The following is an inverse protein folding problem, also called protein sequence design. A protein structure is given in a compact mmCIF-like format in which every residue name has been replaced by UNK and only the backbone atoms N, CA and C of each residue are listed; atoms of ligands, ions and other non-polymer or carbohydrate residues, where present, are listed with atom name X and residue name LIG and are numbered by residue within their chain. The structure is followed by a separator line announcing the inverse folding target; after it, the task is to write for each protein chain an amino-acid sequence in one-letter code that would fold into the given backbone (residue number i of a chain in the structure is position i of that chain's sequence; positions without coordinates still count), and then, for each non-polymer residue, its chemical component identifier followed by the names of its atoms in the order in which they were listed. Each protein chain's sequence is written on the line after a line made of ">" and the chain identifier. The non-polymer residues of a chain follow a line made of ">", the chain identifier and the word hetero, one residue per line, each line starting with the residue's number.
data_IF_539885989743
#
_entry.id   IF_539885989743
#
_cell.length_a   1.000
_cell.length_b   1.000
_cell.length_c   1.000
_cell.angle_alpha   90.00
_cell.angle_beta   90.00
_cell.angle_gamma   90.00
#
_symmetry.space_group_name_H-M   'P 1'
#
loop_
_entity.id
_entity.type
_entity.pdbx_description
1 polymer ?
#
# COMPACT_ATOMS: atom_id res chain seq x y z
N UNK A 1 56.97 29.56 -50.40
CA UNK A 1 56.18 28.91 -49.59
C UNK A 1 55.67 28.95 -48.22
N UNK A 2 54.01 28.80 -47.79
CA UNK A 2 53.31 29.31 -46.63
C UNK A 2 53.36 28.34 -45.80
N UNK A 3 53.91 28.63 -44.42
CA UNK A 3 53.47 27.51 -43.47
C UNK A 3 52.53 28.02 -42.41
N UNK A 4 51.62 27.22 -42.66
CA UNK A 4 50.32 27.49 -41.49
C UNK A 4 50.66 27.16 -40.21
N UNK A 5 50.55 27.92 -39.10
CA UNK A 5 50.71 27.39 -37.61
C UNK A 5 48.94 27.53 -37.43
N UNK A 6 48.11 26.40 -37.23
CA UNK A 6 46.89 25.92 -36.25
C UNK A 6 47.47 25.81 -34.72
N UNK A 7 46.91 26.65 -34.15
CA UNK A 7 46.88 26.83 -32.60
C UNK A 7 45.42 25.96 -31.89
N UNK A 8 45.18 24.75 -31.57
CA UNK A 8 44.11 23.91 -31.49
C UNK A 8 43.99 24.97 -30.09
N UNK A 9 42.07 25.04 -30.58
CA UNK A 9 41.25 25.12 -28.74
C UNK A 9 40.84 24.08 -28.86
N UNK A 10 41.40 23.50 -27.26
CA UNK A 10 40.51 22.76 -26.73
C UNK A 10 39.57 22.47 -26.18
N UNK A 11 38.61 22.17 -26.47
CA UNK A 11 36.93 22.01 -25.78
C UNK A 11 36.48 21.13 -24.52
N UNK A 12 36.80 21.99 -23.29
CA UNK A 12 36.47 21.34 -22.57
C UNK A 12 34.94 20.99 -22.12
N UNK A 13 34.04 19.80 -22.66
CA UNK A 13 33.27 19.25 -22.65
C UNK A 13 32.70 18.88 -21.24
N UNK A 14 32.44 19.97 -20.03
CA UNK A 14 32.25 20.00 -18.59
C UNK A 14 30.82 19.32 -18.45
N UNK A 15 30.58 17.57 -18.48
CA UNK A 15 29.55 17.45 -18.03
C UNK A 15 28.96 17.02 -16.78
N UNK A 16 28.42 18.13 -16.54
CA UNK A 16 27.92 18.88 -15.12
C UNK A 16 26.47 17.68 -14.88
N UNK A 17 26.56 16.57 -14.41
CA UNK A 17 25.73 15.66 -14.28
C UNK A 17 25.14 16.21 -13.11
N UNK A 18 23.80 16.55 -13.76
CA UNK A 18 22.62 16.73 -12.49
C UNK A 18 22.59 15.72 -11.90
N UNK A 19 23.45 15.69 -10.83
CA UNK A 19 22.35 14.57 -9.76
C UNK A 19 21.30 15.34 -8.97
N UNK A 20 20.28 15.43 -9.58
CA UNK A 20 19.21 15.62 -9.03
C UNK A 20 18.51 15.01 -7.74
N UNK A 21 19.53 15.11 -6.56
CA UNK A 21 18.55 15.08 -5.30
C UNK A 21 17.67 14.34 -5.18
N UNK A 22 17.18 12.65 -5.44
CA UNK A 22 16.33 12.39 -4.59
C UNK A 22 15.61 13.00 -3.44
N UNK A 23 14.70 13.75 -3.16
CA UNK A 23 14.34 13.75 -1.62
C UNK A 23 13.47 12.50 -1.20
N UNK A 24 14.07 12.36 0.05
CA UNK A 24 13.23 11.80 0.50
C UNK A 24 11.72 11.24 0.37
N UNK A 25 11.35 10.45 -0.45
CA UNK A 25 9.47 10.23 -0.77
C UNK A 25 9.37 10.01 0.99
N UNK A 26 8.61 10.75 1.44
CA UNK A 26 7.97 10.82 2.86
C UNK A 26 6.01 10.42 1.96
N UNK A 27 6.34 8.70 2.30
CA UNK A 27 5.28 7.95 1.82
C UNK A 27 3.51 8.41 2.03
N UNK A 28 3.35 8.97 1.33
CA UNK A 28 1.45 8.56 1.31
C UNK A 28 0.40 7.87 2.64
N UNK A 29 0.31 8.76 3.59
CA UNK A 29 -0.97 7.96 4.53
C UNK A 29 -1.81 8.76 4.14
N UNK A 30 -3.15 8.13 4.50
CA UNK A 30 -4.47 8.23 4.02
C UNK A 30 -4.60 9.36 5.18
N UNK A 31 -5.42 10.51 5.18
CA UNK A 31 -5.54 11.63 5.93
C UNK A 31 -6.86 11.46 6.86
N UNK A 32 -8.00 9.80 5.97
CA UNK A 32 -8.72 9.47 7.01
C UNK A 32 -8.17 8.84 8.50
N UNK A 33 -9.22 9.64 9.63
CA UNK A 33 -8.96 8.92 10.83
C UNK A 33 -9.28 8.06 11.46
N UNK A 34 -9.41 7.33 12.61
CA UNK A 34 -10.08 6.49 13.33
C UNK A 34 -11.51 6.83 13.63
N UNK A 35 -11.88 7.85 13.84
CA UNK A 35 -13.20 8.13 13.93
C UNK A 35 -14.21 8.47 12.48
N UNK A 36 -13.32 8.74 11.36
CA UNK A 36 -14.22 9.07 9.96
C UNK A 36 -13.83 7.59 9.78
N UNK A 37 -13.46 6.81 10.04
CA UNK A 37 -13.44 5.27 9.26
C UNK A 37 -14.88 4.83 9.89
N UNK A 38 -15.06 5.00 11.44
CA UNK A 38 -16.07 4.63 12.37
C UNK A 38 -17.36 5.53 11.62
N UNK A 39 -17.62 6.42 11.61
CA UNK A 39 -18.27 6.70 10.68
C UNK A 39 -19.09 6.90 9.50
N UNK A 40 -17.48 5.81 8.79
CA UNK A 40 -17.99 5.69 7.57
C UNK A 40 -18.56 4.15 7.45
N UNK A 41 -17.93 3.40 8.47
CA UNK A 41 -18.58 2.15 8.71
C UNK A 41 -19.68 1.67 9.36
N UNK A 42 -20.53 2.76 10.12
CA UNK A 42 -21.44 2.86 10.29
C UNK A 42 -23.04 3.32 10.29
N UNK A 43 -22.62 4.21 8.51
CA UNK A 43 -23.44 4.81 7.86
C UNK A 43 -23.96 3.57 6.65
N UNK A 44 -24.66 3.24 6.25
CA UNK A 44 -24.97 2.38 5.32
C UNK A 44 -24.77 2.74 3.60
N UNK A 45 -25.00 4.02 3.13
CA UNK A 45 -24.54 4.74 2.39
C UNK A 45 -23.20 4.98 1.57
N UNK A 46 -22.68 4.50 2.92
CA UNK A 46 -20.91 4.75 2.86
C UNK A 46 -20.13 3.36 3.38
N UNK A 47 -21.14 2.13 2.75
CA UNK A 47 -20.70 0.89 3.64
C UNK A 47 -19.75 0.14 2.48
N UNK A 48 -19.88 0.72 1.25
CA UNK A 48 -19.25 0.03 0.11
C UNK A 48 -17.99 0.84 0.25
N UNK A 49 -17.56 2.27 0.22
CA UNK A 49 -16.17 2.81 0.76
C UNK A 49 -15.77 2.16 2.07
N UNK A 50 -16.23 2.47 2.95
CA UNK A 50 -15.42 1.19 4.34
C UNK A 50 -15.00 0.16 3.77
N UNK A 51 -15.82 -0.79 3.39
CA UNK A 51 -15.92 -2.25 2.93
C UNK A 51 -14.13 -1.96 2.44
N UNK A 52 -14.64 -1.29 1.29
CA UNK A 52 -13.19 -1.09 0.32
C UNK A 52 -11.95 -0.79 0.96
N UNK A 53 -11.71 -0.05 1.89
CA UNK A 53 -10.74 0.44 2.27
C UNK A 53 -10.49 -0.45 3.52
N UNK A 54 -10.98 -1.40 4.09
CA UNK A 54 -11.25 -2.34 4.69
C UNK A 54 -10.39 -3.96 3.94
N UNK A 55 -10.77 -3.50 3.11
CA UNK A 55 -10.32 -4.83 1.91
C UNK A 55 -8.92 -4.31 1.47
N UNK A 56 -8.84 -3.26 0.59
CA UNK A 56 -7.47 -2.46 0.66
C UNK A 56 -6.06 -2.65 1.89
N UNK A 57 -6.72 -2.62 3.15
CA UNK A 57 -6.09 -2.91 4.13
C UNK A 57 -5.54 -4.52 4.13
N UNK A 58 -6.62 -5.27 4.02
CA UNK A 58 -5.90 -6.68 3.95
C UNK A 58 -5.63 -7.16 2.73
N UNK A 59 -5.66 -6.51 1.65
CA UNK A 59 -4.85 -7.29 0.42
C UNK A 59 -3.64 -6.45 0.77
N UNK A 60 -3.20 -5.24 1.04
CA UNK A 60 -1.91 -4.54 1.32
C UNK A 60 -1.31 -5.32 2.32
N UNK A 61 -1.49 -5.77 2.94
CA UNK A 61 -0.56 -6.75 4.02
C UNK A 61 -0.31 -7.74 3.59
N UNK A 62 -1.79 -8.42 3.44
CA UNK A 62 -0.86 -9.39 2.20
C UNK A 62 0.06 -9.55 1.18
N UNK A 63 -0.30 -8.42 0.69
CA UNK A 63 0.93 -8.11 -0.40
C UNK A 63 2.41 -7.66 -0.44
N UNK A 64 2.29 -6.99 0.72
CA UNK A 64 3.39 -6.64 1.17
C UNK A 64 4.44 -7.37 2.37
N UNK A 65 3.92 -8.45 2.54
CA UNK A 65 4.38 -9.70 3.11
C UNK A 65 5.20 -10.97 1.85
N UNK A 66 4.13 -10.54 1.11
CA UNK A 66 4.34 -11.15 -0.07
C UNK A 66 5.65 -10.20 -1.03
N UNK A 67 5.91 -9.38 -0.71
CA UNK A 67 7.18 -8.59 -1.63
C UNK A 67 8.35 -8.86 -0.71
N UNK A 68 7.92 -8.66 0.32
CA UNK A 68 9.24 -8.84 1.81
C UNK A 68 9.77 -10.44 1.28
N UNK A 69 8.91 -11.19 0.86
CA UNK A 69 9.57 -12.49 0.90
C UNK A 69 10.05 -13.02 -0.69
N UNK A 70 9.61 -12.40 -1.61
CA UNK A 70 10.66 -11.90 -2.79
C UNK A 70 11.76 -11.57 -2.72
N UNK A 71 11.83 -10.55 -1.50
CA UNK A 71 13.40 -9.83 -1.23
C UNK A 71 14.80 -10.50 -0.65
N UNK A 72 13.57 -12.22 -0.13
CA UNK A 72 14.46 -13.01 0.62
C UNK A 72 14.57 -12.23 2.48
N UNK A 73 13.30 -11.17 2.50
CA UNK A 73 13.42 -10.91 4.21
C UNK A 73 12.07 -12.01 4.82
N UNK A 74 11.85 -12.21 5.84
CA UNK A 74 10.66 -12.93 6.67
C UNK A 74 9.76 -12.28 7.08
N UNK A 75 9.49 -11.34 6.90
CA UNK A 75 8.74 -10.29 7.72
C UNK A 75 7.37 -11.23 8.32
N UNK A 76 7.48 -10.54 9.42
CA UNK A 76 6.47 -11.21 10.35
C UNK A 76 4.64 -10.29 10.19
N UNK A 77 3.90 -11.46 9.82
CA UNK A 77 2.57 -10.73 8.96
C UNK A 77 2.11 -10.20 10.48
N UNK A 78 1.51 -8.87 10.59
CA UNK A 78 0.88 -8.24 11.62
C UNK A 78 -0.39 -8.92 12.03
N UNK A 79 -0.93 -9.77 11.02
CA UNK A 79 -2.58 -10.33 11.13
C UNK A 79 -2.31 -11.63 10.56
N UNK A 80 -3.56 -12.46 11.06
CA UNK A 80 -3.67 -13.73 10.08
C UNK A 80 -5.12 -13.93 10.05
N UNK A 81 -5.84 -13.17 9.32
CA UNK A 81 -7.37 -13.26 8.85
C UNK A 81 -7.84 -14.93 8.25
N UNK A 82 -8.95 -15.55 9.31
CA UNK A 82 -8.67 -16.92 8.55
C UNK A 82 -9.71 -16.93 7.18
N UNK A 83 -9.80 -17.54 5.91
CA UNK A 83 -10.88 -17.54 5.07
C UNK A 83 -12.14 -17.43 4.95
N UNK A 84 -12.80 -18.23 5.77
CA UNK A 84 -14.39 -17.55 6.74
C UNK A 84 -14.27 -16.69 6.81
N UNK A 85 -13.91 -15.86 7.42
CA UNK A 85 -14.23 -14.43 7.68
C UNK A 85 -14.60 -13.59 6.75
N UNK A 86 -15.68 -12.68 6.27
CA UNK A 86 -16.39 -12.57 5.68
C UNK A 86 -15.95 -10.62 6.30
N UNK A 87 -16.40 -10.19 5.04
CA UNK A 87 -15.82 -8.62 4.82
C UNK A 87 -16.79 -7.91 6.33
N UNK A 88 -17.98 -7.88 6.07
CA UNK A 88 -18.57 -7.72 6.70
C UNK A 88 -18.33 -8.05 8.30
N UNK A 89 -17.69 -9.61 8.40
CA UNK A 89 -17.43 -9.43 10.08
C UNK A 89 -16.18 -8.70 10.51
N UNK A 90 -15.04 -8.60 9.07
CA UNK A 90 -14.26 -7.58 9.18
C UNK A 90 -14.96 -6.32 10.28
N UNK A 91 -15.39 -5.68 9.40
CA UNK A 91 -16.13 -4.27 9.38
C UNK A 91 -16.93 -4.26 10.99
N UNK A 92 -17.41 -5.30 11.26
CA UNK A 92 -18.32 -5.07 12.76
C UNK A 92 -16.98 -5.17 13.42
N UNK A 93 -15.95 -5.92 13.37
CA UNK A 93 -15.11 -5.98 14.40
C UNK A 93 -14.18 -4.84 14.60
N UNK A 94 -13.61 -4.10 13.36
CA UNK A 94 -13.04 -2.87 13.42
C UNK A 94 -14.18 -2.14 14.04
N UNK A 95 -14.94 -1.57 13.42
CA UNK A 95 -16.32 -0.63 14.40
C UNK A 95 -16.37 -0.84 15.90
N UNK A 96 -16.40 -2.39 16.35
CA UNK A 96 -16.15 -2.68 18.01
C UNK A 96 -15.19 -2.37 18.22
N UNK A 97 -13.56 -2.56 18.34
CA UNK A 97 -12.58 -2.10 18.67
C UNK A 97 -13.00 -1.06 18.62
N UNK A 98 -12.94 -0.27 17.37
CA UNK A 98 -12.62 1.34 17.71
C UNK A 98 -13.45 1.68 18.59
N UNK A 99 -15.00 1.35 18.45
CA UNK A 99 -15.30 2.36 20.06
C UNK A 99 -14.64 1.84 21.14
N UNK A 100 -14.55 0.76 21.83
CA UNK A 100 -13.55 0.44 22.64
C UNK A 100 -12.26 0.98 22.97
N UNK A 101 -11.71 1.85 21.95
CA UNK A 101 -10.40 2.46 21.99
C UNK A 101 -10.03 3.79 21.49
N UNK A 102 -10.83 4.86 22.38
CA UNK A 102 -10.86 6.50 22.34
C UNK A 102 -9.90 6.74 21.67
N UNK A 103 -8.49 6.72 22.03
CA UNK A 103 -7.01 6.53 21.85
C UNK A 103 -6.76 6.68 20.42
N UNK A 104 -7.67 5.30 19.73
CA UNK A 104 -7.02 5.28 18.38
C UNK A 104 -8.19 5.86 17.38
N UNK A 105 -9.26 6.64 17.90
CA UNK A 105 -10.00 7.72 17.02
C UNK A 105 -9.71 8.80 16.41
N UNK A 106 -8.38 9.55 17.19
CA UNK A 106 -7.78 10.83 16.93
C UNK A 106 -6.29 10.30 16.10
N UNK A 107 -6.17 8.76 15.69
CA UNK A 107 -4.61 8.26 15.17
C UNK A 107 -5.12 7.86 13.35
N UNK A 108 -4.19 7.65 12.39
CA UNK A 108 -4.58 7.50 11.36
C UNK A 108 -5.30 6.56 11.08
N UNK A 109 -6.22 5.78 10.18
CA UNK A 109 -7.36 5.06 9.92
C UNK A 109 -6.83 3.47 10.15
N UNK A 110 -5.57 3.43 9.24
CA UNK A 110 -4.79 2.51 9.28
C UNK A 110 -4.10 1.56 10.43
N UNK A 111 -3.69 2.76 11.34
CA UNK A 111 -3.16 2.28 12.34
C UNK A 111 -4.26 1.07 13.29
N UNK A 112 -5.09 2.10 13.54
CA UNK A 112 -6.70 1.35 14.30
C UNK A 112 -7.01 0.22 13.88
N UNK A 113 -7.42 -0.19 12.34
CA UNK A 113 -7.47 -1.23 11.29
C UNK A 113 -6.05 -2.46 11.85
N UNK A 114 -4.90 -1.59 11.80
CA UNK A 114 -4.14 -3.19 12.05
C UNK A 114 -4.23 -3.30 13.10
N UNK A 115 -4.09 -2.65 14.27
CA UNK A 115 -4.01 -2.81 15.74
C UNK A 115 -5.29 -4.11 16.08
N UNK A 116 -7.03 -3.34 15.45
CA UNK A 116 -7.53 -4.33 15.28
C UNK A 116 -7.33 -5.45 14.96
N UNK A 117 -7.12 -5.97 14.05
CA UNK A 117 -6.55 -6.77 13.21
C UNK A 117 -5.48 -8.06 14.30
N UNK A 118 -4.62 -7.32 14.47
CA UNK A 118 -4.04 -7.66 15.45
C UNK A 118 -4.23 -8.29 16.65
N UNK A 119 -4.94 -7.60 17.08
CA UNK A 119 -5.63 -8.19 18.49
C UNK A 119 -6.62 -9.38 18.48
N UNK A 120 -7.20 -9.50 17.32
CA UNK A 120 -8.10 -10.45 17.55
C UNK A 120 -7.77 -11.68 15.76
N UNK A 121 -6.83 -11.20 15.57
CA UNK A 121 -6.50 -12.72 14.55
C UNK A 121 -4.99 -12.45 14.71
N UNK A 122 -4.69 -13.12 15.79
CA UNK A 122 -3.15 -13.36 15.97
C UNK A 122 -2.61 -14.81 14.70
N UNK A 123 -1.25 -14.23 14.50
CA UNK A 123 -0.68 -15.61 14.02
C UNK A 123 0.04 -16.36 14.42
N UNK A 124 0.06 -18.05 13.86
CA UNK A 124 0.30 -18.74 14.33
C UNK A 124 2.05 -18.64 14.65
N UNK A 125 2.97 -18.72 15.93
CA UNK A 125 4.21 -18.80 16.11
C UNK A 125 4.87 -19.93 15.21
N UNK A 126 6.02 -19.53 14.84
CA UNK A 126 6.60 -21.27 14.31
C UNK A 126 6.30 -21.94 12.99
N UNK A 127 5.70 -21.55 12.32
CA UNK A 127 5.47 -22.31 10.35
C UNK A 127 6.29 -21.49 9.54
N UNK A 128 7.55 -20.56 9.93
CA UNK A 128 7.79 -19.80 8.75
C UNK A 128 8.22 -20.06 7.46
N UNK A 129 8.58 -21.76 7.53
CA UNK A 129 9.42 -21.97 6.55
C UNK A 129 8.31 -23.00 5.72
N UNK A 130 7.81 -23.80 6.15
CA UNK A 130 6.78 -24.70 5.26
C UNK A 130 5.81 -23.94 4.30
N UNK A 131 4.79 -22.89 4.51
CA UNK A 131 4.03 -22.13 4.26
C UNK A 131 4.60 -20.94 3.37
N UNK A 132 5.64 -20.85 2.98
CA UNK A 132 5.21 -19.33 2.27
C UNK A 132 4.41 -18.88 1.37
N UNK A 133 4.25 -20.22 0.01
CA UNK A 133 3.48 -19.71 -0.78
C UNK A 133 1.83 -19.87 -0.95
N UNK A 134 1.37 -20.66 0.90
CA UNK A 134 0.40 -21.00 1.06
C UNK A 134 0.16 -19.46 1.99
N UNK A 135 0.53 -19.07 2.41
CA UNK A 135 0.18 -17.67 3.28
C UNK A 135 -0.03 -16.56 2.65
N UNK A 136 0.16 -16.18 1.38
CA UNK A 136 -0.63 -15.12 0.61
C UNK A 136 -2.19 -15.62 0.21
N UNK A 137 -2.10 -17.37 0.68
CA UNK A 137 -3.51 -18.34 -0.19
C UNK A 137 -4.10 -18.07 1.61
N UNK A 138 -3.67 -17.98 2.61
CA UNK A 138 -4.16 -18.37 3.98
C UNK A 138 -4.68 -17.10 4.42
N UNK A 139 -4.43 -15.78 4.06
CA UNK A 139 -4.67 -14.61 4.47
C UNK A 139 -6.30 -14.25 3.65
N UNK A 140 -7.41 -13.64 3.89
CA UNK A 140 -8.32 -13.06 3.16
C UNK A 140 -7.52 -12.13 1.96
N UNK A 141 -7.45 -12.57 1.21
CA UNK A 141 -7.41 -11.30 -0.36
C UNK A 141 -9.08 -11.26 -0.78
N UNK A 142 -9.32 -9.91 -1.14
CA UNK A 142 -9.95 -9.86 -1.40
C UNK A 142 -10.58 -10.60 -2.54
N UNK A 143 -11.78 -11.01 -3.02
CA UNK A 143 -12.55 -11.69 -4.41
C UNK A 143 -12.82 -10.30 -5.54
N UNK A 144 -12.65 -9.31 -5.49
CA UNK A 144 -12.11 -8.20 -6.18
C UNK A 144 -11.33 -8.37 -7.46
N UNK A 145 -11.47 -8.32 -8.25
CA UNK A 145 -10.35 -8.78 -9.57
C UNK A 145 -10.15 -7.40 -10.15
N UNK A 146 -9.03 -7.49 -10.79
CA UNK A 146 -8.31 -6.03 -11.07
C UNK A 146 -9.46 -5.12 -12.30
N UNK A 147 -10.26 -6.17 -13.05
CA UNK A 147 -11.24 -4.98 -14.03
C UNK A 147 -12.38 -4.54 -13.44
N UNK A 148 -12.60 -5.72 -11.79
CA UNK A 148 -13.99 -4.54 -10.98
C UNK A 148 -13.25 -3.31 -10.54
N UNK A 149 -12.06 -3.42 -10.10
CA UNK A 149 -11.63 -1.96 -9.30
C UNK A 149 -11.32 -1.14 -10.38
N UNK A 150 -10.76 -1.56 -12.14
CA UNK A 150 -10.74 -0.46 -13.09
C UNK A 150 -12.48 0.42 -13.23
N UNK A 151 -13.76 -0.83 -13.11
CA UNK A 151 -15.14 -0.20 -13.29
C UNK A 151 -15.33 0.77 -11.79
N UNK A 152 -14.65 0.18 -10.72
CA UNK A 152 -15.07 1.37 -9.71
C UNK A 152 -14.24 2.46 -9.52
N UNK A 153 -12.96 2.53 -10.27
CA UNK A 153 -12.22 3.89 -10.38
C UNK A 153 -11.88 4.72 -11.77
N UNK A 154 -13.14 4.20 -12.71
CA UNK A 154 -13.50 4.54 -13.95
C UNK A 154 -15.17 5.31 -13.63
N UNK A 155 -16.18 4.81 -12.85
CA UNK A 155 -17.13 5.72 -12.82
C UNK A 155 -17.61 6.17 -11.82
N UNK A 156 -18.37 7.74 -11.95
CA UNK A 156 -18.73 8.47 -10.55
C UNK A 156 -19.58 7.52 -9.51
N UNK A 157 -20.51 6.91 -9.28
CA UNK A 157 -20.83 5.83 -8.81
C UNK A 157 -19.75 4.85 -8.39
N UNK A 158 -18.66 4.58 -8.81
CA UNK A 158 -17.53 3.66 -7.84
C UNK A 158 -16.79 4.36 -7.23
N UNK A 159 -16.48 5.54 -7.47
CA UNK A 159 -15.34 6.72 -6.52
C UNK A 159 -15.16 6.54 -5.53
N UNK A 160 -16.42 6.24 -4.13
CA UNK A 160 -16.12 6.41 -3.31
C UNK A 160 -15.21 4.80 -2.51
N UNK A 161 -15.68 3.79 -2.95
CA UNK A 161 -15.09 2.59 -3.33
C UNK A 161 -14.24 2.68 -3.57
N UNK A 162 -13.48 2.39 -4.86
CA UNK A 162 -12.03 3.08 -5.28
C UNK A 162 -11.18 3.58 -4.77
N UNK A 163 -11.75 4.81 -4.05
CA UNK A 163 -10.75 5.81 -3.13
C UNK A 163 -10.61 5.09 -1.84
N UNK A 164 -11.33 4.54 -1.38
CA UNK A 164 -11.22 3.59 -0.06
C UNK A 164 -10.21 2.79 -0.35
N UNK A 165 -10.44 1.55 -1.23
CA UNK A 165 -9.82 0.66 -1.53
C UNK A 165 -8.35 1.11 -1.62
N UNK A 166 -7.84 1.80 -2.24
CA UNK A 166 -6.43 2.63 -2.43
C UNK A 166 -5.88 3.01 -1.18
N UNK A 167 -6.78 3.72 -0.62
CA UNK A 167 -6.40 4.54 0.53
C UNK A 167 -6.18 3.29 1.21
N UNK A 168 -6.97 2.23 1.71
CA UNK A 168 -6.31 1.16 2.56
C UNK A 168 -5.48 0.46 2.13
N UNK A 169 -4.81 0.74 0.81
CA UNK A 169 -3.85 -0.56 0.18
C UNK A 169 -2.73 0.57 0.42
N UNK A 170 -2.56 1.93 0.68
CA UNK A 170 -1.50 2.81 0.92
C UNK A 170 -1.17 2.82 2.18
N UNK A 171 -1.92 3.06 3.20
CA UNK A 171 -2.01 2.47 4.56
C UNK A 171 -1.51 1.56 4.80
N UNK A 172 -2.09 0.27 4.18
CA UNK A 172 -1.21 -0.87 4.80
C UNK A 172 0.06 -1.14 4.45
N UNK A 173 0.43 -0.56 3.19
CA UNK A 173 1.85 -1.01 3.32
C UNK A 173 3.10 0.35 4.40
N UNK A 174 2.70 1.60 4.94
CA UNK A 174 3.28 2.10 5.58
C UNK A 174 3.01 1.06 7.42
N UNK A 175 1.59 0.58 7.10
CA UNK A 175 1.51 0.16 9.02
C UNK A 175 2.43 -1.50 8.80
N UNK A 176 2.21 -2.29 7.86
CA UNK A 176 2.82 -3.69 7.89
C UNK A 176 4.28 -3.34 8.05
N UNK A 177 5.22 -2.36 7.65
CA UNK A 177 6.57 -2.01 7.57
C UNK A 177 6.83 -1.49 9.43
N UNK A 178 5.70 -1.02 9.75
CA UNK A 178 5.56 -0.60 11.11
C UNK A 178 5.82 -1.13 12.03
N UNK A 179 4.63 -2.01 12.14
CA UNK A 179 4.17 -3.32 12.78
C UNK A 179 5.51 -4.26 13.01
N UNK A 180 6.18 -4.57 11.55
CA UNK A 180 7.25 -5.72 11.11
C UNK A 180 8.43 -4.98 12.31
N UNK A 181 8.75 -3.70 11.95
CA UNK A 181 9.81 -3.12 13.03
C UNK A 181 9.61 -2.83 14.12
N UNK A 182 8.21 -3.07 14.93
CA UNK A 182 7.66 -3.05 16.16
C UNK A 182 8.39 -4.63 16.89
N UNK A 183 8.24 -5.74 16.17
CA UNK A 183 8.68 -6.80 16.17
C UNK A 183 9.92 -7.21 15.86
N UNK A 184 10.75 -6.40 15.27
CA UNK A 184 12.20 -6.64 15.31
C UNK A 184 12.89 -7.03 14.00
N UNK A 185 11.49 -6.94 12.98
CA UNK A 185 11.94 -7.32 11.47
C UNK A 185 11.72 -5.86 10.78
N UNK A 186 12.81 -5.99 9.66
CA UNK A 186 12.39 -4.70 8.84
C UNK A 186 11.78 -5.47 7.36
N UNK A 187 10.54 -5.18 7.20
CA UNK A 187 9.51 -5.26 6.33
C UNK A 187 10.07 -4.20 4.95
N UNK A 188 10.70 -4.37 3.99
CA UNK A 188 11.13 -3.48 2.57
C UNK A 188 9.94 -2.73 2.34
N UNK A 189 9.80 -1.82 1.51
CA UNK A 189 8.71 -1.30 1.68
C UNK A 189 8.37 -1.61 -0.08
N UNK A 190 7.50 -1.79 -0.49
CA UNK A 190 7.07 -2.41 -2.33
C UNK A 190 7.54 -1.19 -3.19
N UNK A 191 6.29 0.24 -2.48
CA UNK A 191 6.52 1.76 -2.97
C UNK A 191 6.14 2.53 -2.17
N UNK A 192 6.49 3.89 -2.70
CA UNK A 192 7.03 5.49 -2.14
C UNK A 192 6.14 6.11 -2.94
N UNK A 193 4.87 6.25 -2.75
CA UNK A 193 3.83 7.70 -3.18
C UNK A 193 3.99 9.08 -2.68
N UNK A 194 4.18 9.75 -3.57
CA UNK A 194 4.30 10.83 -2.59
C UNK A 194 3.33 11.33 -2.32
N UNK A 195 3.81 12.43 -1.15
CA UNK A 195 2.60 13.00 -0.07
C UNK A 195 1.54 13.49 -0.99
N UNK A 196 2.13 14.85 -1.88
CA UNK A 196 1.78 15.68 -2.99
C UNK A 196 0.14 14.75 -3.87
N UNK A 197 0.97 13.66 -4.02
CA UNK A 197 -0.22 13.27 -4.95
C UNK A 197 -1.67 13.04 -4.57
N UNK A 198 -2.60 13.79 -5.47
CA UNK A 198 -3.82 13.14 -5.05
C UNK A 198 -4.88 12.50 -5.24
N UNK A 199 -5.59 12.09 -5.11
CA UNK A 199 -6.30 10.24 -4.96
C UNK A 199 -7.00 10.55 -6.54
N UNK A 200 -7.58 11.33 -7.33
CA UNK A 200 -7.80 11.64 -8.35
C UNK A 200 -6.81 11.23 -9.57
N UNK A 201 -5.50 11.68 -9.42
CA UNK A 201 -4.10 11.00 -10.14
C UNK A 201 -3.40 9.81 -9.92
N UNK A 202 -3.73 9.42 -8.66
CA UNK A 202 -3.39 7.64 -8.13
C UNK A 202 -4.46 6.93 -8.75
N UNK A 203 -6.09 7.62 -9.23
CA UNK A 203 -6.84 6.55 -9.82
C UNK A 203 -6.31 6.49 -11.23
N UNK A 204 -5.97 7.66 -11.63
CA UNK A 204 -5.72 7.86 -12.56
C UNK A 204 -4.58 6.77 -13.53
N UNK A 205 -3.61 7.22 -12.98
CA UNK A 205 -2.47 5.78 -12.85
C UNK A 205 -2.78 4.62 -12.59
N UNK A 206 -3.77 3.85 -11.15
CA UNK A 206 -4.21 2.87 -11.73
C UNK A 206 -4.97 2.48 -12.72
N UNK A 207 -5.89 3.29 -13.12
CA UNK A 207 -6.67 2.86 -14.34
C UNK A 207 -6.09 2.73 -15.69
N UNK A 208 -5.00 3.68 -15.80
CA UNK A 208 -4.05 3.68 -16.74
C UNK A 208 -2.96 2.21 -17.29
N UNK A 209 -2.40 1.96 -15.77
CA UNK A 209 -1.52 0.41 -15.41
C UNK A 209 -2.45 -0.48 -16.35
N UNK A 210 -3.30 -1.11 -15.44
CA UNK A 210 -3.91 -1.91 -16.12
C UNK A 210 -4.60 -1.84 -17.36
N UNK A 211 -5.02 -0.88 -18.67
CA UNK A 211 -4.74 -0.66 -19.33
C UNK A 211 -3.78 -1.45 -20.42
N UNK A 212 -2.51 -1.41 -19.93
CA UNK A 212 -1.51 -1.89 -20.13
C UNK A 212 -1.32 -3.28 -19.72
N UNK A 213 -1.98 -3.60 -18.82
CA UNK A 213 -1.46 -5.09 -18.26
C UNK A 213 -3.03 -6.22 -18.45
N UNK A 214 -3.21 -6.53 -19.19
CA UNK A 214 -4.44 -7.48 -19.14
C UNK A 214 -4.17 -9.03 -18.29
N UNK A 215 -3.25 -9.29 -18.30
CA UNK A 215 -2.64 -10.33 -17.17
C UNK A 215 -3.23 -10.08 -15.61
N UNK A 216 -3.49 -8.63 -15.49
CA UNK A 216 -3.68 -8.09 -14.40
C UNK A 216 -4.94 -8.15 -13.72
N UNK A 217 -5.53 -8.08 -15.32
CA UNK A 217 -7.15 -7.86 -14.59
C UNK A 217 -8.08 -9.00 -14.33
N UNK A 218 -7.64 -10.31 -14.08
CA UNK A 218 -8.41 -11.18 -14.13
C UNK A 218 -7.88 -11.54 -12.49
N UNK A 219 -6.48 -11.20 -11.87
CA UNK A 219 -6.40 -11.57 -10.99
C UNK A 219 -6.80 -10.42 -9.70
N UNK A 220 -6.58 -11.31 -8.31
CA UNK A 220 -6.97 -10.11 -7.25
C UNK A 220 -6.22 -9.03 -7.61
N UNK A 221 -7.52 -7.80 -7.06
CA UNK A 221 -6.98 -6.32 -7.45
C UNK A 221 -5.94 -5.72 -6.60
N UNK A 222 -5.70 -6.71 -5.61
CA UNK A 222 -4.73 -6.33 -4.41
C UNK A 222 -3.16 -6.24 -5.43
N UNK A 223 -2.95 -7.13 -6.12
CA UNK A 223 -1.74 -7.69 -6.61
C UNK A 223 -1.30 -6.84 -7.83
N UNK A 224 -2.70 -6.72 -8.40
CA UNK A 224 -2.34 -5.09 -9.93
C UNK A 224 -1.90 -4.17 -8.96
N UNK A 225 -2.77 -3.62 -8.11
CA UNK A 225 -2.37 -2.41 -7.72
C UNK A 225 -0.97 -1.71 -6.93
N UNK A 226 -0.37 -3.12 -6.32
CA UNK A 226 0.68 -3.54 -5.94
C UNK A 226 1.88 -3.14 -6.64
N UNK A 227 1.72 -3.94 -8.17
CA UNK A 227 2.59 -4.02 -9.23
C UNK A 227 2.61 -2.17 -9.78
N UNK A 228 1.43 -1.97 -10.10
CA UNK A 228 1.30 -0.67 -10.63
C UNK A 228 1.85 0.44 -9.67
N UNK A 229 1.92 0.29 -8.46
CA UNK A 229 2.49 1.21 -7.19
C UNK A 229 3.87 1.10 -7.51
N UNK A 230 4.67 -0.15 -7.54
CA UNK A 230 6.02 -0.43 -7.35
C UNK A 230 6.60 -0.33 -8.71
N UNK A 231 5.94 -0.24 -10.09
CA UNK A 231 6.08 -0.08 -11.17
C UNK A 231 6.96 1.80 -11.51
N UNK A 232 5.89 2.70 -10.21
CA UNK A 232 5.56 3.99 -10.92
C UNK A 232 6.35 4.46 -9.70
N UNK A 233 6.87 4.10 -8.54
CA UNK A 233 6.86 4.61 -7.14
C UNK A 233 7.76 3.54 -6.76
N UNK A 234 8.97 3.14 -7.13
CA UNK A 234 9.85 2.13 -6.81
C UNK A 234 10.27 2.74 -5.02
N UNK A 235 10.42 2.24 -4.23
CA UNK A 235 11.10 3.21 -2.64
C UNK A 235 12.58 2.42 -3.15
N UNK A 236 13.64 3.91 -3.17
CA UNK A 236 14.89 3.73 -3.27
C UNK A 236 15.21 3.92 -2.10
N UNK A 237 16.32 2.28 -1.38
CA UNK A 237 16.70 2.47 -0.17
C UNK A 237 18.20 3.58 0.19
N UNK A 238 17.39 4.71 0.55
CA UNK A 238 18.28 5.65 0.66
C UNK A 238 17.98 6.51 2.03
N UNK A 239 16.83 6.75 2.21
CA UNK A 239 16.75 7.98 3.06
C UNK A 239 15.78 7.42 4.36
N UNK A 240 15.87 7.86 5.30
CA UNK A 240 15.27 7.48 7.04
C UNK A 240 13.81 8.26 6.81
N UNK A 241 12.77 7.83 6.76
CA UNK A 241 11.68 7.77 6.66
C UNK A 241 11.44 8.78 8.48
N UNK A 242 11.15 10.08 8.31
CA UNK A 242 11.11 11.02 9.09
C UNK A 242 10.41 10.38 10.25
N UNK A 243 10.13 10.26 11.84
CA UNK A 243 9.95 10.07 12.48
C UNK A 243 8.01 10.60 12.30
N UNK A 244 7.17 9.94 11.67
CA UNK A 244 6.05 10.14 12.06
C UNK A 244 5.21 9.27 13.09
N UNK A 245 5.86 10.16 14.70
CA UNK A 245 5.38 9.95 16.00
C UNK A 245 3.79 10.70 16.17
#
# INVERSE_FOLDING_TARGET
>A
MRAIRNIGFALALGLASLCVGHAAHAQRVSTVSGEELARSCDKQSRFAACSAYLAGITDGASWSQSFGLLLGSAPSPAFCIPAQVKGVQIRSLVVGWLAGHSTALGQPAGRGVFQALHDNYTCPSGVASLYAERRAQAQRISSLPGKGLVALCSHNAGLPACNGYLAGTMDSEIWSRNFSTIEGAHNPMAFCVPKEMRMSQLRALIVGWYAGHEDALNEPAGRGVYRALHDNYPCYAGTPSGDNR
#
